data_IF_385719606982
#
_entry.id   IF_385719606982
#
_cell.length_a   1.000
_cell.length_b   1.000
_cell.length_c   1.000
_cell.angle_alpha   90.00
_cell.angle_beta   90.00
_cell.angle_gamma   90.00
#
_symmetry.space_group_name_H-M   'P 1'
#
loop_
_entity.id
_entity.type
_entity.pdbx_description
1 polymer ?
#
# COMPACT_ATOMS: atom_id res chain seq x y z
N UNK A 1 0.22 49.49 4.70
CA UNK A 1 0.23 50.02 6.17
C UNK A 1 -0.69 49.35 6.99
N UNK A 2 -1.06 48.30 7.48
CA UNK A 2 -1.79 48.16 8.11
C UNK A 2 -1.79 48.35 9.76
N UNK A 3 -2.75 49.82 9.70
CA UNK A 3 -2.75 50.49 10.91
C UNK A 3 -3.03 49.40 12.53
N UNK A 4 -1.46 48.89 12.51
CA UNK A 4 -1.51 47.99 13.85
C UNK A 4 -1.60 48.79 15.10
N UNK A 5 -2.95 48.81 15.29
CA UNK A 5 -3.22 49.66 16.50
C UNK A 5 -3.07 48.96 18.01
N UNK A 6 -2.45 49.29 18.39
CA UNK A 6 -1.08 48.25 19.61
C UNK A 6 -2.11 48.22 20.47
N UNK A 7 -2.88 48.71 20.63
CA UNK A 7 -4.20 48.13 21.48
C UNK A 7 -5.77 47.21 21.05
N UNK A 8 -5.07 47.19 19.89
CA UNK A 8 -6.26 45.77 19.19
C UNK A 8 -5.77 44.88 19.77
N UNK A 9 -6.96 43.67 20.41
CA UNK A 9 -6.93 42.72 20.60
C UNK A 9 -6.25 41.34 18.85
N UNK A 10 -5.52 40.23 19.20
CA UNK A 10 -5.20 39.13 18.07
C UNK A 10 -5.54 38.18 18.90
N UNK A 11 -6.73 37.21 18.33
CA UNK A 11 -6.86 35.87 18.20
C UNK A 11 -6.73 34.86 17.26
N UNK A 12 -6.60 33.98 17.14
CA UNK A 12 -7.02 32.75 16.09
C UNK A 12 -7.90 31.90 16.16
N UNK A 13 -8.67 31.53 15.48
CA UNK A 13 -9.26 29.70 15.07
C UNK A 13 -8.85 29.01 15.17
N UNK A 14 -9.57 27.96 16.57
CA UNK A 14 -9.07 27.33 16.67
C UNK A 14 -9.99 25.53 16.26
N UNK A 15 -9.08 24.50 15.96
CA UNK A 15 -9.62 23.20 16.03
C UNK A 15 -9.49 21.73 16.92
N UNK A 16 -10.32 21.50 17.09
CA UNK A 16 -9.79 20.41 18.26
C UNK A 16 -11.08 19.48 18.21
N UNK A 17 -10.55 18.25 18.37
CA UNK A 17 -11.72 16.80 18.90
C UNK A 17 -12.11 16.67 20.03
N UNK A 18 -13.39 15.92 19.78
CA UNK A 18 -14.40 15.79 21.24
C UNK A 18 -13.36 15.33 21.77
N UNK A 19 -13.61 15.67 23.37
CA UNK A 19 -13.12 14.88 24.81
C UNK A 19 -11.50 16.03 24.51
N UNK A 20 -10.60 16.47 23.56
CA UNK A 20 -9.63 17.11 23.47
C UNK A 20 -9.82 18.11 24.42
N UNK A 21 -8.42 19.28 24.32
CA UNK A 21 -8.52 20.26 25.08
C UNK A 21 -8.01 21.51 23.85
N UNK A 22 -8.81 22.44 24.48
CA UNK A 22 -8.32 23.67 23.25
C UNK A 22 -7.94 25.30 23.93
N UNK A 23 -6.62 25.64 23.25
CA UNK A 23 -6.01 26.80 24.27
C UNK A 23 -7.05 27.95 23.26
N UNK A 24 -7.54 28.57 23.94
CA UNK A 24 -7.74 30.12 23.33
C UNK A 24 -6.83 31.01 24.08
N UNK A 25 -6.41 31.95 23.21
CA UNK A 25 -4.99 33.11 23.27
C UNK A 25 -5.75 34.06 22.92
N UNK A 26 -5.48 35.23 23.98
CA UNK A 26 -6.18 36.77 23.37
C UNK A 26 -4.54 37.83 23.79
N UNK A 27 -4.41 38.60 22.61
CA UNK A 27 -3.07 39.31 22.94
C UNK A 27 -2.96 40.30 22.10
N UNK A 28 -2.46 41.66 23.09
CA UNK A 28 -2.59 42.71 22.40
C UNK A 28 -1.08 43.42 22.57
N UNK A 29 -0.80 44.41 21.60
CA UNK A 29 0.65 44.35 21.44
C UNK A 29 1.43 45.15 22.56
N UNK A 30 0.80 46.43 23.35
CA UNK A 30 0.72 47.28 24.25
C UNK A 30 -0.60 46.88 25.22
N UNK A 31 -0.52 47.44 25.89
CA UNK A 31 -1.39 47.35 27.58
C UNK A 31 -1.36 48.76 28.27
N UNK A 32 -2.70 49.43 28.55
CA UNK A 32 -2.69 50.83 29.27
C UNK A 32 -3.16 50.31 30.28
N UNK A 33 -2.84 49.37 30.83
CA UNK A 33 -3.21 48.58 32.36
C UNK A 33 -4.95 48.23 32.03
N UNK A 34 -5.41 48.05 31.22
CA UNK A 34 -7.12 47.63 30.80
C UNK A 34 -6.52 45.97 30.59
N UNK A 35 -8.28 45.30 31.41
CA UNK A 35 -8.03 44.27 31.66
C UNK A 35 -8.80 43.25 29.91
N UNK A 36 -8.23 41.89 30.11
CA UNK A 36 -8.40 41.85 29.27
C UNK A 36 -9.68 40.80 29.64
N UNK A 37 -11.09 40.23 28.78
CA UNK A 37 -12.03 39.35 29.02
C UNK A 37 -11.97 38.04 27.79
N UNK A 38 -11.98 36.92 27.86
CA UNK A 38 -12.96 36.19 27.29
C UNK A 38 -14.49 35.78 27.49
N UNK A 39 -15.42 35.46 26.83
CA UNK A 39 -16.81 35.71 26.75
C UNK A 39 -16.86 34.38 25.62
N UNK A 40 -17.83 33.40 25.99
CA UNK A 40 -18.22 32.45 25.07
C UNK A 40 -19.17 32.56 24.26
N UNK A 41 -19.27 31.51 23.31
CA UNK A 41 -20.90 31.63 21.99
C UNK A 41 -21.99 32.50 22.89
N UNK A 42 -22.45 32.24 23.80
CA UNK A 42 -23.56 33.26 24.19
C UNK A 42 -23.37 34.47 25.02
N UNK A 43 -21.66 34.77 24.73
CA UNK A 43 -21.58 36.42 25.28
C UNK A 43 -21.46 36.20 26.80
N UNK A 44 -21.42 35.03 27.58
CA UNK A 44 -21.19 35.30 29.07
C UNK A 44 -19.82 34.90 29.23
N UNK A 45 -19.27 36.09 30.08
CA UNK A 45 -17.79 36.16 30.52
C UNK A 45 -17.52 34.48 31.22
N UNK A 46 -16.18 34.39 30.50
CA UNK A 46 -15.66 33.33 31.58
C UNK A 46 -14.29 33.67 31.80
N UNK A 47 -13.47 34.79 31.94
CA UNK A 47 -12.07 35.37 33.01
C UNK A 47 -12.50 36.53 31.96
N UNK A 48 -12.26 37.35 33.20
CA UNK A 48 -11.72 38.71 32.97
C UNK A 48 -10.63 38.92 33.98
N UNK A 49 -9.42 39.06 33.23
CA UNK A 49 -8.39 38.70 33.41
C UNK A 49 -8.03 37.45 34.76
N UNK A 50 -7.51 37.79 35.74
CA UNK A 50 -7.15 36.34 36.51
C UNK A 50 -8.62 36.04 37.32
N UNK A 51 -9.76 36.60 36.87
CA UNK A 51 -11.01 36.01 37.78
C UNK A 51 -11.66 35.35 36.78
N UNK A 52 -12.45 34.25 37.52
CA UNK A 52 -12.92 33.31 36.70
C UNK A 52 -14.91 33.74 37.32
N UNK A 53 -15.16 34.03 35.78
CA UNK A 53 -16.74 34.30 36.00
C UNK A 53 -17.27 33.41 35.83
N UNK A 54 -17.48 32.18 35.46
CA UNK A 54 -18.21 31.21 35.12
C UNK A 54 -17.66 29.65 35.87
N UNK A 55 -18.67 28.92 36.26
CA UNK A 55 -18.11 27.81 37.00
C UNK A 55 -19.06 26.45 36.33
N UNK A 56 -17.85 26.95 34.91
CA UNK A 56 -17.60 25.56 34.30
C UNK A 56 -15.93 25.18 34.43
N UNK A 57 -15.45 24.20 35.22
CA UNK A 57 -14.61 23.15 35.67
C UNK A 57 -13.66 23.24 34.38
N UNK A 58 -14.16 22.38 33.61
CA UNK A 58 -13.21 22.60 32.65
C UNK A 58 -12.50 23.57 31.74
N UNK A 59 -13.03 24.91 32.32
CA UNK A 59 -12.46 25.96 31.97
C UNK A 59 -11.51 26.70 33.01
N UNK A 60 -9.94 26.48 32.45
CA UNK A 60 -8.57 26.89 33.56
C UNK A 60 -8.04 27.98 32.98
N UNK A 61 -7.72 28.91 33.51
CA UNK A 61 -6.64 29.72 33.44
C UNK A 61 -5.13 29.26 32.76
N UNK A 62 -4.67 29.72 31.99
CA UNK A 62 -3.61 29.45 31.28
C UNK A 62 -2.80 30.12 31.81
N UNK A 63 -2.66 31.59 30.89
CA UNK A 63 -2.00 32.46 31.59
C UNK A 63 -2.59 33.91 31.08
N UNK A 64 -2.04 34.43 32.57
CA UNK A 64 -2.77 36.01 33.00
C UNK A 64 -2.02 37.09 32.87
N UNK A 65 -1.51 37.63 31.69
CA UNK A 65 -0.59 38.87 31.57
C UNK A 65 -1.29 40.57 31.86
N UNK A 66 -0.44 41.61 31.76
CA UNK A 66 -1.17 42.88 30.40
C UNK A 66 -1.55 43.04 29.69
N UNK A 67 -0.65 41.92 28.85
CA UNK A 67 -0.88 42.02 27.62
C UNK A 67 -1.25 40.49 26.57
N UNK A 68 -1.47 39.79 27.13
CA UNK A 68 -2.26 38.33 26.90
C UNK A 68 -2.94 37.69 28.30
N UNK A 69 -3.89 36.77 27.47
CA UNK A 69 -5.16 36.17 28.34
C UNK A 69 -5.20 34.59 27.56
N UNK A 70 -4.82 34.37 28.36
CA UNK A 70 -4.81 32.39 27.57
C UNK A 70 -6.12 31.78 28.43
N UNK A 71 -6.94 30.73 27.93
CA UNK A 71 -7.95 29.85 28.76
C UNK A 71 -7.96 28.70 27.92
N UNK A 72 -7.94 27.93 29.13
CA UNK A 72 -8.20 26.22 28.10
C UNK A 72 -9.33 25.42 28.67
N UNK A 73 -9.86 24.94 27.96
CA UNK A 73 -11.22 24.34 27.84
C UNK A 73 -10.77 22.76 27.80
N UNK A 74 -10.50 22.13 28.53
CA UNK A 74 -10.45 20.61 28.37
C UNK A 74 -11.62 19.85 28.00
N UNK A 75 -11.84 18.70 28.05
CA UNK A 75 -13.06 17.34 27.42
C UNK A 75 -13.42 18.58 26.92
N UNK A 76 -13.63 18.70 25.40
CA UNK A 76 -14.43 19.50 24.83
C UNK A 76 -15.51 18.88 24.08
N UNK A 77 -16.68 19.07 24.31
CA UNK A 77 -18.09 18.86 23.78
C UNK A 77 -18.33 19.31 22.41
N UNK A 78 -19.06 19.04 21.06
CA UNK A 78 -19.67 19.23 20.30
C UNK A 78 -20.24 20.44 20.58
N UNK A 79 -21.13 20.75 21.69
CA UNK A 79 -21.96 22.14 22.06
C UNK A 79 -20.49 23.30 22.48
N UNK A 80 -19.36 23.12 22.93
CA UNK A 80 -18.51 24.28 22.78
C UNK A 80 -18.09 24.84 21.60
N UNK A 81 -18.86 24.24 20.35
CA UNK A 81 -18.55 25.01 19.00
C UNK A 81 -18.95 26.45 18.94
N UNK A 82 -18.34 26.98 18.62
CA UNK A 82 -18.35 28.88 18.13
C UNK A 82 -17.76 29.73 18.11
N UNK A 83 -18.30 31.07 18.04
CA UNK A 83 -17.70 31.87 17.46
C UNK A 83 -17.54 32.57 19.50
N UNK A 84 -15.99 32.27 20.24
CA UNK A 84 -15.29 32.87 21.10
C UNK A 84 -14.91 34.97 20.74
N UNK A 85 -15.31 35.55 22.17
CA UNK A 85 -15.01 36.92 21.87
C UNK A 85 -14.08 36.94 22.65
N UNK A 86 -12.64 37.64 22.38
CA UNK A 86 -12.14 38.65 23.74
C UNK A 86 -12.29 39.73 23.22
N UNK A 87 -12.61 40.59 24.34
CA UNK A 87 -12.62 41.68 24.67
C UNK A 87 -11.40 42.63 25.38
N UNK A 88 -11.09 43.74 24.98
CA UNK A 88 -9.66 44.49 25.93
C UNK A 88 -11.11 45.96 26.39
N UNK A 89 -11.09 46.35 27.57
CA UNK A 89 -12.24 47.55 28.15
C UNK A 89 -11.34 49.09 28.15
N UNK A 90 -10.77 49.19 26.76
CA UNK A 90 -10.50 50.19 26.52
C UNK A 90 -11.66 51.65 26.05
N UNK A 91 -11.61 52.90 25.76
CA UNK A 91 -12.55 53.99 25.72
C UNK A 91 -11.93 54.10 23.77
N UNK A 92 -12.67 53.29 22.77
CA UNK A 92 -13.94 52.56 22.91
C UNK A 92 -13.19 50.71 22.86
N UNK A 93 -14.07 50.10 23.25
CA UNK A 93 -13.70 48.62 23.86
C UNK A 93 -13.36 48.34 22.44
N UNK A 94 -12.38 47.50 22.30
CA UNK A 94 -11.99 46.84 21.33
C UNK A 94 -12.25 45.25 21.25
N UNK A 95 -12.31 44.09 20.25
CA UNK A 95 -12.26 43.13 20.59
C UNK A 95 -11.95 42.33 19.06
N UNK A 96 -11.71 40.96 19.59
CA UNK A 96 -11.29 39.49 18.49
C UNK A 96 -12.05 38.73 18.59
N UNK A 97 -12.38 38.05 17.58
CA UNK A 97 -13.01 37.15 17.38
C UNK A 97 -12.32 35.80 17.08
N UNK A 98 -12.59 34.22 17.88
CA UNK A 98 -12.14 33.19 17.58
C UNK A 98 -13.17 32.05 17.51
N UNK A 99 -13.12 31.41 16.10
CA UNK A 99 -14.39 30.09 16.14
C UNK A 99 -13.35 29.05 16.75
N UNK A 100 -14.42 28.11 17.27
CA UNK A 100 -13.30 27.29 17.75
C UNK A 100 -14.79 25.96 16.93
N UNK A 101 -13.78 25.22 15.80
CA UNK A 101 -14.26 24.34 15.22
C UNK A 101 -14.03 23.15 16.19
N UNK A 102 -15.23 22.21 16.25
CA UNK A 102 -15.45 20.91 17.28
C UNK A 102 -15.48 19.58 16.64
N UNK A 103 -14.34 19.03 15.94
CA UNK A 103 -14.25 17.63 15.38
C UNK A 103 -14.92 16.46 15.98
N UNK A 104 -15.87 15.81 15.32
CA UNK A 104 -16.48 14.72 15.74
C UNK A 104 -15.74 13.42 15.44
N UNK A 105 -15.32 12.39 16.20
CA UNK A 105 -13.97 11.62 15.78
C UNK A 105 -15.03 10.30 15.03
N UNK A 106 -14.72 9.77 14.56
CA UNK A 106 -15.66 8.69 13.58
C UNK A 106 -15.68 7.18 14.72
N UNK A 107 -16.62 6.64 14.40
CA UNK A 107 -16.80 4.95 14.64
C UNK A 107 -15.67 4.20 14.05
N UNK A 108 -15.45 2.87 14.44
CA UNK A 108 -14.62 1.75 13.44
C UNK A 108 -15.60 1.55 12.78
N UNK A 109 -14.92 1.94 11.19
CA UNK A 109 -16.02 1.42 10.55
C UNK A 109 -16.74 -0.17 10.71
N UNK A 110 -17.57 -0.44 9.89
CA UNK A 110 -17.97 -2.06 10.18
C UNK A 110 -18.32 -2.37 8.40
N UNK A 111 -18.06 -3.36 8.12
CA UNK A 111 -18.05 -4.03 6.55
C UNK A 111 -19.35 -5.43 6.89
N UNK A 112 -20.03 -4.84 5.90
CA UNK A 112 -21.07 -6.10 5.84
C UNK A 112 -21.77 -6.85 4.24
N UNK A 113 -22.73 -7.28 4.64
CA UNK A 113 -22.94 -7.52 3.00
C UNK A 113 -22.34 -8.99 2.24
N UNK A 114 -21.50 -9.16 2.46
CA UNK A 114 -21.12 -10.82 2.55
C UNK A 114 -20.58 -11.61 4.02
N UNK A 115 -21.63 -13.05 3.86
CA UNK A 115 -21.68 -13.74 5.11
C UNK A 115 -21.65 -14.97 4.42
N UNK A 116 -21.93 -15.38 3.47
CA UNK A 116 -21.59 -16.63 2.40
C UNK A 116 -20.25 -16.73 1.81
N UNK A 117 -19.53 -17.89 1.41
CA UNK A 117 -19.06 -18.41 0.01
C UNK A 117 -19.49 -18.03 -0.98
N UNK A 118 -18.81 -17.03 -1.70
CA UNK A 118 -19.03 -17.21 -3.29
C UNK A 118 -18.67 -17.89 -4.73
N UNK A 119 -18.85 -18.34 -5.47
CA UNK A 119 -18.42 -19.59 -6.61
C UNK A 119 -17.32 -18.45 -7.42
N UNK A 120 -16.53 -18.77 -7.75
CA UNK A 120 -15.69 -17.91 -8.92
C UNK A 120 -16.48 -17.25 -10.17
N UNK A 121 -16.37 -16.36 -10.51
CA UNK A 121 -16.93 -15.28 -11.36
C UNK A 121 -18.39 -14.77 -10.73
N UNK A 122 -18.47 -15.19 -9.45
CA UNK A 122 -19.61 -14.69 -8.64
C UNK A 122 -18.84 -12.90 -8.37
N UNK A 123 -20.22 -12.26 -8.09
CA UNK A 123 -20.64 -11.02 -7.53
C UNK A 123 -20.78 -11.26 -6.18
N UNK A 124 -19.84 -10.39 -5.64
CA UNK A 124 -20.27 -9.95 -4.01
C UNK A 124 -20.31 -8.34 -4.00
N UNK A 125 -21.23 -8.01 -3.17
CA UNK A 125 -21.68 -6.69 -2.53
C UNK A 125 -21.02 -6.41 -1.48
N UNK A 126 -20.33 -5.31 -0.84
CA UNK A 126 -19.85 -5.12 0.78
C UNK A 126 -20.67 -3.76 0.82
N UNK A 127 -20.59 -3.52 1.97
CA UNK A 127 -21.28 -2.23 2.89
C UNK A 127 -20.48 -1.99 4.16
N UNK A 128 -19.47 -0.61 4.15
CA UNK A 128 -19.11 -0.60 4.59
C UNK A 128 -19.38 0.46 5.63
N UNK A 129 -19.90 1.24 6.59
CA UNK A 129 -20.33 2.29 7.73
C UNK A 129 -19.70 2.42 8.77
N UNK A 130 -19.00 4.02 8.56
CA UNK A 130 -18.87 4.36 9.89
C UNK A 130 -19.86 5.92 10.73
N UNK A 131 -19.48 6.05 11.88
CA UNK A 131 -20.63 6.72 12.48
C UNK A 131 -20.46 7.64 13.37
N UNK A 132 -20.53 8.63 13.12
CA UNK A 132 -20.16 9.93 14.34
C UNK A 132 -19.29 10.65 14.18
N UNK A 133 -18.96 11.20 12.31
CA UNK A 133 -18.23 11.67 12.05
C UNK A 133 -18.61 13.04 11.92
N UNK A 134 -17.60 14.47 12.17
CA UNK A 134 -17.90 15.85 12.25
C UNK A 134 -16.91 16.53 11.92
N UNK A 135 -16.49 16.90 10.43
CA UNK A 135 -17.40 16.14 9.12
C UNK A 135 -17.55 15.09 8.41
N UNK A 136 -18.36 15.24 7.49
CA UNK A 136 -18.48 13.53 7.20
C UNK A 136 -17.47 12.82 6.57
N UNK A 137 -17.24 12.03 6.88
CA UNK A 137 -16.25 10.88 6.97
C UNK A 137 -15.75 10.74 5.41
N UNK A 138 -14.70 10.01 5.01
CA UNK A 138 -14.79 9.54 3.30
C UNK A 138 -14.07 8.16 3.85
N UNK A 139 -14.93 6.86 3.20
CA UNK A 139 -14.70 5.82 3.28
C UNK A 139 -14.02 5.35 2.21
N UNK A 140 -12.60 4.73 2.19
CA UNK A 140 -11.50 4.41 0.97
C UNK A 140 -11.96 2.59 1.38
N UNK A 141 -11.50 2.17 0.70
CA UNK A 141 -11.56 0.31 0.06
C UNK A 141 -10.13 0.21 -0.45
N UNK A 142 -9.93 -0.85 0.26
CA UNK A 142 -8.48 -1.79 -0.18
C UNK A 142 -8.32 -2.89 -0.47
N UNK A 143 -7.35 -3.62 -1.53
CA UNK A 143 -7.42 -4.71 -1.63
C UNK A 143 -5.79 -4.71 -1.12
N UNK A 144 -5.47 -5.26 0.20
CA UNK A 144 -4.16 -5.03 0.31
C UNK A 144 -3.57 -4.03 0.27
N UNK A 145 -2.47 -3.68 -0.42
CA UNK A 145 -2.47 -1.73 -0.75
C UNK A 145 -2.65 -0.87 -1.82
N UNK A 146 -3.75 -1.87 -2.59
CA UNK A 146 -4.43 -1.52 -3.56
C UNK A 146 -5.57 -0.81 -3.31
N UNK A 147 -5.92 0.61 -3.29
CA UNK A 147 -7.22 1.44 -3.46
C UNK A 147 -8.06 0.90 -3.98
N UNK A 148 -9.32 0.65 -4.09
CA UNK A 148 -10.33 -0.06 -4.80
C UNK A 148 -11.46 1.46 -4.98
N UNK A 149 -11.82 0.88 -6.25
CA UNK A 149 -13.02 2.12 -6.47
C UNK A 149 -14.31 1.38 -6.56
N UNK A 150 -14.89 1.78 -5.11
CA UNK A 150 -16.77 1.79 -4.54
C UNK A 150 -17.58 2.77 -5.44
N UNK A 151 -18.36 2.81 -4.99
CA UNK A 151 -20.09 3.76 -5.10
C UNK A 151 -19.76 4.78 -4.46
N UNK A 152 -19.85 5.90 -5.02
CA UNK A 152 -19.79 7.23 -3.59
C UNK A 152 -20.20 7.28 -2.47
N UNK A 153 -20.17 7.61 -1.58
CA UNK A 153 -20.03 8.03 -0.14
C UNK A 153 -21.28 8.02 -0.32
N UNK A 154 -22.38 7.59 0.48
CA UNK A 154 -23.60 8.13 0.91
C UNK A 154 -23.36 8.97 2.79
N UNK A 155 -24.15 9.92 2.93
CA UNK A 155 -23.96 10.59 4.18
C UNK A 155 -24.92 11.17 4.33
N UNK A 156 -25.54 10.81 5.91
CA UNK A 156 -26.61 10.53 6.30
C UNK A 156 -26.46 11.33 7.96
N UNK A 157 -27.44 12.49 8.01
CA UNK A 157 -27.42 13.21 9.52
C UNK A 157 -27.37 12.41 10.53
N UNK A 158 -27.35 12.92 11.42
CA UNK A 158 -27.47 12.26 12.59
C UNK A 158 -29.10 13.46 13.36
N UNK A 159 -30.10 12.84 13.51
CA UNK A 159 -31.20 13.40 14.16
C UNK A 159 -30.77 14.18 15.62
N UNK A 160 -30.91 14.60 15.88
CA UNK A 160 -30.20 15.90 17.04
C UNK A 160 -28.47 15.89 17.53
N UNK A 161 -28.29 15.41 16.65
CA UNK A 161 -26.48 15.30 16.89
C UNK A 161 -25.67 15.86 15.56
N UNK A 162 -24.95 16.62 15.86
CA UNK A 162 -24.16 17.45 14.47
C UNK A 162 -23.12 16.97 13.68
N UNK A 163 -23.26 15.08 14.22
CA UNK A 163 -22.35 14.37 13.06
C UNK A 163 -22.97 13.57 12.29
N UNK A 164 -22.53 12.75 11.64
CA UNK A 164 -22.71 12.08 10.23
C UNK A 164 -22.80 10.72 10.30
N UNK A 165 -23.38 10.20 9.34
CA UNK A 165 -23.14 8.50 9.46
C UNK A 165 -22.71 8.55 7.95
N UNK A 166 -21.61 8.08 7.24
CA UNK A 166 -21.45 7.65 6.57
C UNK A 166 -21.32 6.35 5.33
N UNK A 167 -21.60 5.79 4.77
CA UNK A 167 -21.56 4.03 3.67
C UNK A 167 -21.18 4.57 2.67
N UNK A 168 -20.27 3.29 2.60
CA UNK A 168 -19.57 3.20 1.09
C UNK A 168 -20.29 1.50 0.54
N UNK A 169 -20.45 1.36 -0.72
CA UNK A 169 -20.71 -0.01 -1.29
C UNK A 169 -19.90 -0.03 -2.07
N UNK A 170 -19.42 -1.33 -2.43
CA UNK A 170 -18.65 -1.98 -2.85
C UNK A 170 -18.59 -3.22 -3.66
N UNK A 171 -19.07 -3.27 -5.16
CA UNK A 171 -19.16 -4.64 -5.77
C UNK A 171 -17.97 -5.26 -6.44
N UNK A 172 -17.78 -6.27 -6.23
CA UNK A 172 -16.29 -7.01 -6.95
C UNK A 172 -17.10 -8.40 -7.74
N UNK A 173 -16.57 -8.79 -8.43
CA UNK A 173 -16.76 -9.90 -9.07
C UNK A 173 -15.08 -10.66 -9.21
N UNK A 174 -15.65 -11.92 -8.29
CA UNK A 174 -14.55 -12.59 -7.59
C UNK A 174 -13.83 -13.31 -8.71
N UNK A 175 -12.38 -14.11 -8.17
CA UNK A 175 -11.59 -15.06 -9.08
C UNK A 175 -11.12 -15.83 -8.34
N UNK A 176 -10.38 -17.04 -8.85
CA UNK A 176 -10.18 -18.17 -7.15
C UNK A 176 -8.80 -17.37 -6.69
N UNK A 177 -8.49 -16.36 -7.00
CA UNK A 177 -6.84 -15.65 -6.74
C UNK A 177 -7.39 -14.87 -5.20
N UNK A 178 -8.86 -14.21 -5.27
CA UNK A 178 -9.34 -13.88 -4.01
C UNK A 178 -9.90 -14.08 -2.73
N UNK A 179 -10.01 -15.78 -2.97
CA UNK A 179 -9.61 -16.30 -1.62
C UNK A 179 -8.97 -16.11 -0.89
N UNK A 180 -9.10 -15.95 0.93
CA UNK A 180 -8.97 -15.42 1.71
C UNK A 180 -7.99 -14.31 1.49
N UNK A 181 -8.59 -13.19 0.35
CA UNK A 181 -8.04 -11.71 -0.06
C UNK A 181 -8.86 -11.10 1.07
N UNK A 182 -7.95 -10.10 1.75
CA UNK A 182 -8.66 -9.33 2.76
C UNK A 182 -9.12 -7.71 1.87
N UNK A 183 -10.52 -7.56 2.33
CA UNK A 183 -10.62 -6.42 1.58
C UNK A 183 -11.05 -5.52 2.65
N UNK A 184 -9.83 -4.13 2.94
CA UNK A 184 -10.26 -3.21 3.87
C UNK A 184 -10.96 -1.74 3.57
N UNK A 185 -11.86 -1.80 4.46
CA UNK A 185 -12.48 0.02 4.70
C UNK A 185 -11.87 0.41 5.28
N UNK A 186 -11.14 1.39 4.87
CA UNK A 186 -10.28 2.47 5.76
C UNK A 186 -11.51 3.88 6.37
N UNK A 187 -11.37 4.40 6.82
CA UNK A 187 -11.82 6.34 7.03
C UNK A 187 -10.66 7.17 6.98
N UNK A 188 -10.86 8.11 6.06
CA UNK A 188 -9.94 9.16 6.32
C UNK A 188 -11.16 10.31 6.60
N UNK A 189 -10.04 11.30 7.50
CA UNK A 189 -11.13 12.35 8.36
C UNK A 189 -9.87 12.90 9.29
N UNK A 190 -10.14 13.93 9.37
CA UNK A 190 -9.48 15.32 9.62
C UNK A 190 -8.66 15.21 11.22
N UNK A 191 -9.73 14.36 11.83
CA UNK A 191 -9.04 14.16 13.28
C UNK A 191 -8.36 12.72 13.42
N UNK A 192 -8.40 12.21 12.45
CA UNK A 192 -7.88 10.64 12.37
C UNK A 192 -6.36 11.10 11.78
N UNK A 193 -5.43 10.05 11.87
CA UNK A 193 -4.03 9.96 11.23
C UNK A 193 -4.60 8.94 10.26
N UNK A 194 -3.52 8.72 9.18
CA UNK A 194 -3.67 7.97 8.16
C UNK A 194 -3.58 6.20 8.60
N UNK A 195 -4.53 5.35 8.29
CA UNK A 195 -4.88 4.10 8.65
C UNK A 195 -5.04 3.97 10.22
N UNK A 196 -5.92 4.80 11.02
CA UNK A 196 -6.00 4.65 12.74
C UNK A 196 -7.22 3.83 12.90
N UNK A 197 -8.35 4.26 11.76
CA UNK A 197 -9.28 3.40 11.78
C UNK A 197 -9.78 2.69 10.32
N UNK A 198 -9.60 1.27 10.35
CA UNK A 198 -10.01 0.37 9.64
C UNK A 198 -10.67 -0.72 10.01
N UNK A 199 -11.16 -1.28 9.07
CA UNK A 199 -11.93 -3.00 9.43
C UNK A 199 -11.58 -3.99 7.88
N UNK A 200 -11.50 -4.90 8.24
CA UNK A 200 -10.91 -5.92 7.55
C UNK A 200 -12.06 -7.38 7.39
N UNK A 201 -12.30 -7.69 5.98
CA UNK A 201 -13.19 -8.39 5.58
C UNK A 201 -12.67 -9.89 4.93
N UNK A 202 -12.05 -11.00 5.27
CA UNK A 202 -11.49 -11.87 3.91
C UNK A 202 -12.80 -12.43 3.51
N UNK A 203 -12.50 -12.36 2.05
CA UNK A 203 -12.94 -13.21 0.60
C UNK A 203 -13.17 -14.67 0.95
N UNK A 204 -14.06 -15.36 1.04
CA UNK A 204 -14.58 -17.09 0.75
C UNK A 204 -14.71 -17.53 -0.64
N UNK A 205 -14.12 -17.68 -1.75
CA UNK A 205 -14.43 -18.03 -2.97
C UNK A 205 -14.07 -19.49 -3.55
N UNK A 206 -15.52 -19.75 -3.64
CA UNK A 206 -15.60 -21.45 -4.27
C UNK A 206 -14.81 -21.33 -5.71
N UNK A 207 -14.36 -22.57 -5.99
CA UNK A 207 -13.66 -22.89 -7.21
C UNK A 207 -13.27 -24.24 -7.71
N UNK A 208 -13.68 -24.75 -8.93
CA UNK A 208 -13.51 -26.06 -9.32
C UNK A 208 -11.80 -26.37 -9.20
N UNK A 209 -11.37 -27.46 -9.12
CA UNK A 209 -10.14 -27.99 -8.80
C UNK A 209 -9.38 -27.86 -10.14
N UNK A 210 -8.27 -26.90 -10.42
CA UNK A 210 -6.77 -27.69 -10.89
C UNK A 210 -6.40 -29.17 -10.79
N UNK A 211 -6.32 -29.72 -11.82
CA UNK A 211 -5.40 -30.80 -11.20
C UNK A 211 -4.28 -31.03 -12.37
N UNK A 212 -3.45 -31.70 -11.18
CA UNK A 212 -2.11 -31.89 -11.69
C UNK A 212 -1.42 -33.17 -11.13
N UNK A 213 -0.90 -34.50 -12.31
CA UNK A 213 -0.47 -35.55 -11.79
C UNK A 213 1.25 -35.33 -10.82
N UNK A 214 1.74 -35.89 -10.26
CA UNK A 214 3.03 -35.71 -9.94
C UNK A 214 3.49 -36.79 -9.80
N UNK A 215 4.37 -37.86 -10.64
CA UNK A 215 5.27 -39.13 -10.58
C UNK A 215 5.88 -38.90 -9.05
N UNK A 216 5.94 -40.12 -8.28
CA UNK A 216 7.41 -40.36 -7.01
C UNK A 216 8.43 -40.01 -7.46
N UNK A 217 9.10 -40.51 -8.97
CA UNK A 217 10.40 -39.92 -9.60
C UNK A 217 10.36 -39.85 -11.24
N UNK A 218 10.89 -39.08 -11.69
CA UNK A 218 11.05 -38.07 -12.91
C UNK A 218 11.22 -39.26 -14.05
N UNK A 219 12.46 -40.47 -13.38
CA UNK A 219 13.16 -41.52 -13.89
C UNK A 219 12.30 -42.96 -13.70
N UNK A 220 11.20 -43.27 -13.66
CA UNK A 220 10.19 -44.32 -13.09
C UNK A 220 11.29 -45.75 -14.32
N UNK A 221 11.79 -46.56 -13.15
CA UNK A 221 12.60 -47.87 -13.96
C UNK A 221 11.76 -49.21 -13.51
N UNK A 222 11.70 -50.34 -14.16
CA UNK A 222 11.59 -51.24 -14.40
C UNK A 222 11.48 -52.10 -13.11
N UNK A 223 10.58 -52.44 -12.85
CA UNK A 223 10.76 -53.37 -11.13
C UNK A 223 10.73 -52.72 -10.14
N UNK A 224 10.92 -51.09 -9.81
CA UNK A 224 10.92 -50.54 -8.86
C UNK A 224 9.05 -50.34 -8.12
N UNK A 225 8.94 -49.86 -7.31
CA UNK A 225 7.71 -49.62 -6.93
C UNK A 225 7.67 -48.12 -6.98
N UNK A 226 6.28 -47.56 -7.89
CA UNK A 226 6.46 -46.38 -8.29
C UNK A 226 4.83 -46.04 -7.75
N UNK A 227 4.65 -44.87 -7.52
CA UNK A 227 2.93 -44.12 -7.68
C UNK A 227 2.86 -42.92 -8.17
N UNK A 228 2.13 -42.69 -8.97
CA UNK A 228 1.30 -41.54 -9.04
C UNK A 228 0.76 -40.36 -8.60
N UNK A 229 1.11 -39.31 -7.78
CA UNK A 229 -0.56 -38.87 -7.10
C UNK A 229 -0.60 -37.84 -7.44
N UNK A 230 -2.43 -37.27 -7.35
CA UNK A 230 -2.90 -36.66 -8.43
C UNK A 230 -3.22 -36.12 -6.79
N UNK A 231 -3.06 -34.61 -7.44
CA UNK A 231 -3.08 -33.06 -6.68
C UNK A 231 -3.68 -32.14 -7.34
N UNK A 232 -4.96 -31.98 -6.71
CA UNK A 232 -6.43 -31.28 -6.88
C UNK A 232 -6.45 -29.80 -5.92
N UNK A 233 -6.04 -28.68 -6.90
CA UNK A 233 -6.25 -27.73 -5.78
C UNK A 233 -7.12 -26.88 -6.16
N UNK A 234 -8.47 -26.94 -5.24
CA UNK A 234 -9.92 -26.72 -5.23
C UNK A 234 -10.18 -26.13 -3.93
N UNK A 235 -10.97 -25.42 -3.70
CA UNK A 235 -11.43 -24.70 -2.93
C UNK A 235 -13.81 -24.83 -2.76
N UNK A 236 -13.85 -25.95 -2.07
CA UNK A 236 -13.15 -26.63 -0.78
C UNK A 236 -12.37 -27.93 -1.71
N UNK A 237 -11.44 -28.16 -0.25
CA UNK A 237 -10.25 -29.11 -0.74
C UNK A 237 -11.09 -30.51 -1.48
N UNK A 238 -10.91 -31.40 -2.65
CA UNK A 238 -11.26 -32.24 -3.09
C UNK A 238 -11.30 -33.41 -2.12
N UNK A 239 -11.89 -34.37 -2.35
CA UNK A 239 -12.09 -35.65 -1.78
C UNK A 239 -12.65 -36.90 -2.27
N UNK A 240 -13.12 -36.51 -3.63
CA UNK A 240 -13.33 -37.62 -4.88
C UNK A 240 -12.54 -37.30 -5.89
N UNK A 241 -11.78 -38.32 -6.11
CA UNK A 241 -10.69 -39.19 -6.98
C UNK A 241 -11.05 -40.44 -8.03
N UNK A 242 -10.83 -39.83 -9.25
CA UNK A 242 -11.12 -41.30 -9.89
C UNK A 242 -9.85 -41.59 -11.15
N UNK A 243 -9.12 -42.74 -11.06
CA UNK A 243 -7.87 -42.83 -11.78
C UNK A 243 -8.55 -43.58 -13.43
N UNK A 244 -7.58 -43.03 -14.48
CA UNK A 244 -8.31 -43.77 -15.43
C UNK A 244 -6.89 -44.07 -16.75
N UNK A 245 -6.64 -44.95 -17.15
CA UNK A 245 -5.97 -45.51 -18.12
C UNK A 245 -6.19 -44.94 -19.70
N UNK A 246 -5.95 -43.63 -20.25
CA UNK A 246 -6.53 -42.89 -21.84
C UNK A 246 -6.86 -44.30 -22.75
N UNK A 247 -5.83 -45.42 -22.94
CA UNK A 247 -5.91 -45.83 -23.80
C UNK A 247 -6.76 -47.87 -22.95
N UNK A 248 -7.18 -48.04 -22.05
CA UNK A 248 -7.54 -48.84 -21.70
C UNK A 248 -8.05 -49.20 -20.63
N UNK A 249 -8.06 -50.08 -19.70
CA UNK A 249 -8.24 -50.52 -18.19
C UNK A 249 -6.96 -50.02 -17.45
N UNK A 250 -6.87 -49.72 -16.27
CA UNK A 250 -5.71 -49.85 -15.28
C UNK A 250 -4.68 -51.02 -15.10
N UNK A 251 -3.89 -50.93 -15.24
CA UNK A 251 -3.27 -52.48 -14.71
C UNK A 251 -3.29 -53.51 -13.81
N UNK A 252 -3.64 -54.53 -13.90
CA UNK A 252 -4.44 -55.22 -12.82
C UNK A 252 -3.53 -55.22 -11.66
N UNK A 253 -2.50 -54.90 -12.00
CA UNK A 253 -1.55 -54.74 -10.24
C UNK A 253 -1.32 -53.47 -9.49
N UNK A 254 -1.87 -52.56 -10.61
CA UNK A 254 -1.87 -50.98 -10.15
C UNK A 254 -3.30 -51.19 -9.01
N UNK A 255 -2.77 -50.02 -8.08
CA UNK A 255 -3.75 -50.46 -6.61
C UNK A 255 -3.85 -48.63 -6.69
N UNK A 256 -5.41 -48.30 -6.65
CA UNK A 256 -6.37 -46.71 -6.37
C UNK A 256 -6.49 -47.23 -4.99
N UNK A 257 -5.67 -45.52 -4.40
CA UNK A 257 -5.83 -45.40 -3.21
C UNK A 257 -5.97 -43.65 -2.95
N UNK A 258 -7.41 -44.07 -3.51
CA UNK A 258 -7.72 -42.19 -3.93
C UNK A 258 -7.25 -41.27 -4.91
N UNK A 259 -6.34 -40.21 -3.93
CA UNK A 259 -5.47 -39.43 -4.76
C UNK A 259 -4.18 -39.95 -5.19
N UNK A 260 -4.04 -41.33 -4.95
CA UNK A 260 -2.55 -42.17 -4.98
C UNK A 260 -3.28 -43.17 -6.27
N UNK A 261 -1.95 -43.74 -7.34
CA UNK A 261 -2.31 -44.20 -7.96
C UNK A 261 -0.53 -45.42 -7.59
N UNK A 262 -0.67 -46.60 -7.27
CA UNK A 262 0.62 -47.20 -6.74
C UNK A 262 0.84 -48.34 -7.75
N UNK A 263 1.74 -48.85 -8.07
CA UNK A 263 2.39 -49.65 -8.36
C UNK A 263 3.71 -50.35 -7.76
N UNK A 264 3.54 -51.78 -7.16
CA UNK A 264 4.61 -52.65 -6.69
C UNK A 264 5.66 -52.84 -7.47
N UNK A 265 5.46 -52.88 -8.80
CA UNK A 265 6.64 -53.37 -9.41
C UNK A 265 6.12 -53.14 -11.34
N UNK A 266 6.70 -52.05 -11.70
CA UNK A 266 6.34 -51.04 -12.63
C UNK A 266 7.18 -52.38 -13.56
N UNK A 267 6.38 -51.85 -14.78
CA UNK A 267 6.67 -53.11 -15.82
C UNK A 267 6.71 -52.44 -17.52
N UNK A 268 7.27 -52.44 -18.52
CA UNK A 268 6.97 -51.51 -19.21
C UNK A 268 5.62 -51.66 -20.40
N UNK A 269 4.86 -52.90 -19.80
CA UNK A 269 3.39 -52.79 -20.19
C UNK A 269 3.04 -51.59 -19.66
N UNK A 270 3.16 -51.51 -18.55
CA UNK A 270 2.05 -50.31 -17.84
C UNK A 270 2.31 -48.83 -18.67
N UNK A 271 3.63 -48.52 -19.54
CA UNK A 271 3.95 -47.67 -20.21
C UNK A 271 2.30 -46.76 -20.96
N UNK A 272 2.10 -45.69 -20.92
CA UNK A 272 0.62 -44.89 -21.07
C UNK A 272 0.65 -43.75 -20.84
N UNK A 273 -0.85 -43.33 -20.94
CA UNK A 273 -1.19 -41.89 -20.60
C UNK A 273 -2.22 -42.44 -19.72
N UNK A 274 -1.84 -41.66 -18.63
CA UNK A 274 -2.90 -41.57 -17.19
C UNK A 274 -3.83 -40.63 -16.73
N UNK A 275 -5.14 -40.53 -16.59
CA UNK A 275 -6.00 -39.56 -16.41
C UNK A 275 -6.46 -39.79 -15.08
N UNK A 276 -6.18 -38.47 -14.18
CA UNK A 276 -7.30 -38.43 -13.11
C UNK A 276 -7.85 -37.56 -13.11
N UNK A 277 -9.13 -37.81 -12.66
CA UNK A 277 -10.24 -36.96 -12.49
C UNK A 277 -10.82 -36.57 -11.16
N UNK A 278 -10.54 -35.39 -10.61
CA UNK A 278 -11.49 -34.96 -9.22
C UNK A 278 -12.66 -33.67 -9.24
N UNK A 279 -12.59 -34.04 -8.25
CA UNK A 279 -14.17 -33.76 -7.97
C UNK A 279 -14.60 -33.11 -6.48
N UNK A 280 -14.71 -31.48 -6.30
CA UNK A 280 -14.83 -31.03 -4.46
C UNK A 280 -16.37 -30.85 -4.83
N UNK A 281 -17.07 -30.96 -5.48
CA UNK A 281 -18.31 -30.59 -5.21
C UNK A 281 -19.17 -29.17 -5.93
N UNK A 282 -18.01 -28.52 -6.31
CA UNK A 282 -18.14 -27.05 -7.35
C UNK A 282 -17.82 -26.74 -8.70
N UNK A 283 -17.35 -28.45 -8.77
CA UNK A 283 -16.86 -28.49 -10.16
C UNK A 283 -15.91 -29.70 -10.12
N UNK A 284 -15.69 -30.33 -11.54
CA UNK A 284 -14.64 -31.23 -11.79
C UNK A 284 -13.36 -30.60 -13.04
N UNK A 285 -12.75 -31.49 -13.05
CA UNK A 285 -11.35 -31.23 -13.84
C UNK A 285 -10.41 -32.51 -14.08
N UNK A 286 -10.31 -32.41 -14.59
CA UNK A 286 -8.84 -34.11 -14.76
C UNK A 286 -7.36 -33.04 -15.08
N UNK A 287 -6.33 -34.66 -15.08
CA UNK A 287 -5.02 -34.16 -15.02
C UNK A 287 -4.78 -34.94 -15.99
N UNK A 288 -3.63 -35.19 -16.89
CA UNK A 288 -2.93 -36.19 -17.76
C UNK A 288 -1.22 -36.25 -17.08
N UNK A 289 -0.68 -37.47 -16.81
CA UNK A 289 0.45 -37.68 -16.95
C UNK A 289 0.55 -39.10 -18.18
N UNK A 290 1.87 -38.90 -18.56
CA UNK A 290 2.42 -39.71 -19.51
C UNK A 290 3.57 -40.63 -18.95
N UNK A 291 3.20 -41.88 -18.26
CA UNK A 291 4.25 -42.76 -17.80
C UNK A 291 5.17 -43.39 -18.77
N UNK A 292 6.06 -43.08 -18.73
CA UNK A 292 7.53 -43.86 -19.38
C UNK A 292 8.72 -44.84 -19.00
N UNK A 293 8.80 -46.01 -18.10
CA UNK A 293 9.53 -47.26 -17.86
C UNK A 293 10.82 -46.98 -18.33
N UNK A 294 12.08 -46.24 -17.81
CA UNK A 294 13.19 -46.84 -18.68
C UNK A 294 13.29 -48.17 -18.39
N UNK A 295 13.85 -48.73 -19.02
CA UNK A 295 15.19 -49.54 -18.98
C UNK A 295 16.29 -49.96 -17.86
N UNK A 296 16.08 -51.40 -17.16
CA UNK A 296 17.23 -51.54 -15.97
C UNK A 296 18.45 -51.01 -16.88
N UNK A 297 19.32 -49.83 -16.61
CA UNK A 297 20.57 -49.75 -16.84
C UNK A 297 21.52 -50.66 -16.46
N UNK A 298 21.47 -51.60 -15.87
CA UNK A 298 22.27 -52.44 -15.13
C UNK A 298 22.15 -53.94 -15.74
N UNK A 299 21.64 -54.66 -16.91
CA UNK A 299 21.83 -55.46 -17.55
C UNK A 299 22.70 -55.32 -18.91
N UNK A 300 22.85 -54.22 -19.58
CA UNK A 300 24.29 -54.03 -20.57
C UNK A 300 25.79 -53.99 -19.84
N UNK A 301 26.01 -55.22 -18.91
CA UNK A 301 27.59 -55.88 -18.64
C UNK A 301 27.72 -57.29 -19.22
N UNK A 302 27.29 -57.64 -20.86
CA UNK A 302 27.79 -58.68 -21.28
C UNK A 302 28.15 -57.83 -22.88
N UNK A 303 29.79 -57.96 -23.07
CA UNK A 303 29.99 -57.80 -24.31
C UNK A 303 31.24 -56.30 -24.21
N UNK A 304 33.03 -56.76 -24.53
CA UNK A 304 33.65 -55.50 -24.26
C UNK A 304 34.00 -55.78 -25.67
N UNK A 305 33.29 -55.89 -26.84
CA UNK A 305 33.48 -55.88 -28.21
C UNK A 305 32.50 -54.81 -29.02
N UNK A 306 31.77 -54.01 -28.85
CA UNK A 306 31.11 -53.16 -29.73
C UNK A 306 31.77 -51.74 -29.68
N UNK A 307 32.75 -51.10 -30.79
CA UNK A 307 33.38 -50.25 -30.82
C UNK A 307 32.35 -48.71 -30.63
N UNK A 308 33.36 -48.01 -29.53
CA UNK A 308 32.96 -46.76 -29.66
C UNK A 308 32.82 -45.90 -31.12
N UNK A 309 31.73 -45.94 -31.63
CA UNK A 309 31.69 -44.86 -32.92
C UNK A 309 30.37 -43.53 -31.68
N UNK A 310 30.63 -42.56 -30.43
CA UNK A 310 30.14 -42.13 -30.20
C UNK A 310 30.01 -40.90 -31.14
N UNK A 311 28.87 -40.74 -31.55
CA UNK A 311 27.90 -39.76 -32.43
C UNK A 311 28.92 -38.73 -31.85
N UNK A 312 29.33 -37.63 -32.85
CA UNK A 312 29.52 -36.41 -32.99
C UNK A 312 28.40 -35.30 -32.43
N UNK A 313 28.39 -35.07 -31.35
CA UNK A 313 27.75 -33.68 -30.87
C UNK A 313 28.47 -33.00 -31.58
N UNK A 314 27.98 -32.05 -32.69
CA UNK A 314 28.09 -31.24 -33.35
C UNK A 314 29.65 -30.15 -32.59
N UNK A 315 30.52 -30.45 -32.98
CA UNK A 315 31.29 -29.07 -32.60
C UNK A 315 30.73 -28.12 -33.47
N UNK A 316 30.16 -27.78 -34.51
CA UNK A 316 29.32 -26.96 -35.25
C UNK A 316 28.44 -25.97 -34.03
N UNK A 317 27.25 -26.97 -33.41
CA UNK A 317 26.37 -26.01 -32.21
C UNK A 317 27.66 -25.26 -31.17
N UNK A 318 28.20 -25.92 -30.78
CA UNK A 318 29.35 -25.07 -29.55
C UNK A 318 30.02 -24.01 -30.47
N UNK A 319 30.34 -24.25 -31.57
CA UNK A 319 30.75 -23.02 -32.24
C UNK A 319 29.90 -22.05 -32.40
N UNK A 320 28.72 -22.38 -33.54
CA UNK A 320 27.44 -21.33 -33.49
C UNK A 320 27.32 -21.03 -31.96
N UNK A 321 26.78 -21.34 -30.81
CA UNK A 321 26.84 -20.47 -29.87
C UNK A 321 28.15 -19.72 -29.46
N UNK A 322 28.92 -20.22 -29.66
CA UNK A 322 29.90 -19.47 -29.21
C UNK A 322 30.26 -18.11 -30.07
N UNK A 323 29.76 -18.02 -31.33
CA UNK A 323 29.88 -17.23 -32.71
C UNK A 323 28.57 -16.19 -32.00
N UNK A 324 27.80 -16.70 -31.66
CA UNK A 324 26.37 -15.47 -31.66
C UNK A 324 26.53 -14.72 -30.24
N UNK A 325 27.65 -15.63 -29.21
CA UNK A 325 28.16 -14.97 -27.58
C UNK A 325 28.85 -13.91 -28.27
N UNK A 326 29.86 -13.89 -29.19
CA UNK A 326 31.23 -13.24 -30.00
C UNK A 326 30.49 -11.71 -30.38
N UNK A 327 29.29 -11.96 -31.26
CA UNK A 327 28.88 -10.77 -32.47
C UNK A 327 27.47 -10.25 -31.46
N UNK A 328 27.34 -10.58 -30.11
CA UNK A 328 26.31 -10.12 -29.33
C UNK A 328 27.46 -8.98 -28.17
N UNK A 329 28.18 -9.29 -27.98
CA UNK A 329 29.29 -8.69 -27.70
C UNK A 329 30.30 -7.94 -28.05
N UNK A 330 30.79 -7.88 -29.63
CA UNK A 330 31.06 -7.13 -30.30
C UNK A 330 29.81 -5.77 -30.61
N UNK A 331 28.32 -6.20 -30.79
CA UNK A 331 27.63 -5.22 -31.07
C UNK A 331 27.37 -4.41 -29.95
N UNK A 332 27.80 -4.75 -28.28
CA UNK A 332 27.20 -4.58 -27.14
C UNK A 332 28.61 -3.00 -27.30
N UNK A 333 29.88 -3.66 -27.68
CA UNK A 333 30.93 -3.00 -27.54
C UNK A 333 30.64 -1.64 -28.77
N UNK A 334 30.33 -1.87 -29.75
CA UNK A 334 29.66 -0.88 -30.44
C UNK A 334 29.06 0.29 -30.18
N UNK A 335 28.03 -0.39 -29.41
CA UNK A 335 26.56 0.64 -28.88
C UNK A 335 27.32 1.20 -27.91
N UNK A 336 27.96 0.83 -27.02
CA UNK A 336 28.73 1.33 -25.86
C UNK A 336 30.01 2.38 -26.22
N UNK A 337 30.57 1.96 -27.25
CA UNK A 337 31.21 3.49 -28.23
C UNK A 337 30.62 4.49 -28.53
N UNK A 338 30.02 4.13 -29.00
CA UNK A 338 28.91 4.96 -29.60
C UNK A 338 28.64 6.05 -28.69
N UNK A 339 27.53 5.41 -27.86
CA UNK A 339 27.17 5.86 -26.67
C UNK A 339 28.26 6.75 -25.62
N UNK A 340 29.17 6.49 -25.40
CA UNK A 340 30.24 7.04 -24.88
C UNK A 340 30.84 8.44 -25.71
N UNK A 341 30.87 7.79 -27.47
CA UNK A 341 31.20 9.06 -28.21
C UNK A 341 29.67 10.20 -28.01
N UNK A 342 29.05 9.31 -27.92
CA UNK A 342 27.44 10.81 -28.04
C UNK A 342 27.23 11.60 -26.77
N UNK A 343 27.74 10.77 -25.98
CA UNK A 343 27.72 11.25 -23.91
C UNK A 343 29.19 12.08 -23.58
N UNK A 344 30.10 12.80 -24.58
CA UNK A 344 30.96 13.92 -24.24
C UNK A 344 30.17 15.06 -23.94
N UNK A 345 29.73 15.41 -22.78
CA UNK A 345 28.88 16.73 -22.55
C UNK A 345 30.37 17.63 -21.94
N UNK A 346 29.76 18.42 -22.40
CA UNK A 346 30.48 19.62 -22.06
C UNK A 346 30.18 19.91 -20.31
N UNK A 347 31.37 20.16 -19.58
CA UNK A 347 31.29 20.64 -18.16
C UNK A 347 31.54 21.99 -18.18
N UNK A 348 31.03 23.01 -17.18
CA UNK A 348 31.06 24.26 -16.66
C UNK A 348 32.62 24.12 -15.67
N UNK A 349 33.16 24.84 -16.21
CA UNK A 349 34.67 25.10 -14.84
C UNK A 349 34.18 26.90 -14.34
N UNK A 350 33.65 26.49 -13.44
CA UNK A 350 33.90 28.30 -13.15
C UNK A 350 35.57 28.44 -12.81
N UNK A 351 35.93 29.36 -13.74
CA UNK A 351 37.11 30.10 -13.24
C UNK A 351 36.94 31.36 -12.64
N UNK A 352 37.44 31.79 -11.52
CA UNK A 352 37.28 33.36 -11.38
C UNK A 352 37.93 34.19 -12.47
N UNK A 353 37.70 35.37 -13.28
CA UNK A 353 38.32 35.78 -13.56
C UNK A 353 39.10 36.92 -12.78
N UNK A 354 40.76 37.00 -12.70
CA UNK A 354 41.19 37.38 -11.91
C UNK A 354 42.69 37.42 -11.58
N UNK A 355 43.30 36.60 -12.27
CA UNK A 355 43.97 35.43 -11.88
C UNK A 355 45.48 36.33 -13.16
N UNK A 356 45.10 37.15 -14.02
CA UNK A 356 46.22 37.36 -15.03
C UNK A 356 46.97 38.43 -14.56
N UNK A 357 46.35 39.38 -13.77
CA UNK A 357 46.84 40.63 -13.81
C UNK A 357 47.66 41.03 -12.41
N UNK A 358 47.68 40.00 -11.82
CA UNK A 358 48.14 40.15 -10.12
C UNK A 358 49.67 40.03 -10.08
N UNK A 359 50.43 40.33 -9.90
CA UNK A 359 52.16 40.30 -9.24
C UNK A 359 52.31 39.10 -8.44
N UNK A 360 51.23 38.64 -7.52
CA UNK A 360 51.44 37.79 -6.97
C UNK A 360 50.26 37.09 -6.22
N UNK A 361 49.86 35.68 -5.56
CA UNK A 361 48.80 35.30 -5.38
C UNK A 361 48.51 35.95 -4.27
N UNK A 362 48.91 36.90 -3.00
CA UNK A 362 48.10 36.90 -1.90
C UNK A 362 47.17 38.29 -2.16
N UNK A 363 47.47 38.84 -3.51
CA UNK A 363 47.16 40.02 -4.09
C UNK A 363 45.68 39.48 -4.48
N UNK A 364 45.28 38.31 -5.44
CA UNK A 364 44.07 37.97 -6.00
C UNK A 364 43.37 37.72 -4.68
N UNK A 365 43.17 37.52 -3.95
CA UNK A 365 42.02 37.51 -2.12
C UNK A 365 41.11 38.33 -2.35
N UNK A 366 41.97 39.93 -2.41
CA UNK A 366 41.62 40.83 -1.50
C UNK A 366 39.80 41.63 -2.69
N UNK A 367 40.37 41.46 -3.84
CA UNK A 367 39.82 42.30 -4.88
C UNK A 367 38.13 41.16 -5.75
N UNK A 368 37.78 40.10 -4.89
CA UNK A 368 36.77 39.12 -5.40
C UNK A 368 35.68 39.84 -4.45
N UNK A 369 35.36 40.98 -4.42
CA UNK A 369 34.00 41.65 -4.58
C UNK A 369 33.08 42.56 -5.51
N UNK A 370 31.82 41.85 -5.73
CA UNK A 370 30.95 42.34 -6.73
C UNK A 370 30.45 42.20 -7.92
N UNK A 371 30.24 41.54 -8.56
CA UNK A 371 28.70 42.27 -9.27
C UNK A 371 29.33 41.95 -10.89
N UNK A 372 28.27 40.66 -11.65
CA UNK A 372 27.57 40.57 -12.91
C UNK A 372 28.46 40.23 -14.08
N UNK A 373 28.03 39.78 -15.12
CA UNK A 373 27.86 39.08 -16.36
C UNK A 373 29.11 38.93 -17.26
N UNK A 374 29.99 37.87 -17.78
CA UNK A 374 30.99 37.78 -18.73
C UNK A 374 31.22 36.41 -18.57
N UNK A 375 31.29 35.02 -18.72
CA UNK A 375 31.83 34.01 -19.00
C UNK A 375 32.07 33.73 -20.01
N UNK A 376 33.47 33.48 -20.28
CA UNK A 376 33.90 33.53 -21.65
C UNK A 376 33.98 31.55 -21.65
N UNK A 377 33.51 31.48 -22.99
CA UNK A 377 33.30 29.56 -22.55
C UNK A 377 34.92 29.09 -23.46
N UNK A 378 35.48 28.30 -23.09
CA UNK A 378 36.86 27.71 -23.49
C UNK A 378 36.68 26.22 -23.61
N UNK A 379 36.53 25.71 -24.52
CA UNK A 379 36.65 23.85 -24.85
C UNK A 379 38.27 23.65 -25.18
N UNK A 380 38.21 22.67 -24.49
CA UNK A 380 39.31 21.43 -24.44
C UNK A 380 38.77 20.30 -24.81
N UNK A 381 39.62 20.02 -25.51
CA UNK A 381 39.22 18.40 -26.02
C UNK A 381 40.52 17.44 -25.68
N UNK A 382 40.24 16.42 -24.96
CA UNK A 382 41.16 15.63 -24.86
C UNK A 382 40.89 14.26 -25.54
N UNK A 383 41.56 13.30 -26.82
CA UNK A 383 41.92 12.52 -27.36
C UNK A 383 41.64 11.53 -26.71
#
# INVERSE_FOLDING_TARGET
SVNDDPLQPVTSDETVSVGGTVTLTCRVAESDNSSLQWSNTAQQTLYFGEKRALRDNRIQLHRSTSTELSITIADVQLSDEGEYTCSIFTMPVRTARATVTVLGVPGKPQISGFENAVPEGGKVTLTCISTGSKPPARLIWYRGDQELEGRPDVVEPVPDDPTYNVSSELTLEVSRSDDNALITCAVDHPSLAPGDKRSEQALRVLYSPEVVISPENNLPREGEKFFLQCLGNGNPEPTSYMWEKKDGELPPLAKVDGAFLRFEMLNKSDNGVYLCQVDNGIGNNQGEYTLLVQEDAAENIADPTAMLTSSGVDHAVIGGVVAVIVFILLCLLIVLGRYLIRHKGTYLTHEAKGSDDAPDADTAIINAEGGHSGAEDKKEYFI
#
